data_IF_782176234816
#
_entry.id   IF_782176234816
#
_cell.length_a   1.000
_cell.length_b   1.000
_cell.length_c   1.000
_cell.angle_alpha   90.00
_cell.angle_beta   90.00
_cell.angle_gamma   90.00
#
_symmetry.space_group_name_H-M   'P 1'
#
loop_
_entity.id
_entity.type
_entity.pdbx_description
1 polymer ?
#
# COMPACT_ATOMS: atom_id res chain seq x y z
N UNK A 1 -13.71 7.52 -13.73
CA UNK A 1 -13.86 7.78 -12.22
C UNK A 1 -14.03 6.92 -11.51
N UNK A 2 -12.50 6.59 -11.07
CA UNK A 2 -12.54 5.86 -10.27
C UNK A 2 -12.35 6.12 -8.91
N UNK A 3 -12.82 6.33 -8.07
CA UNK A 3 -12.78 6.83 -6.53
C UNK A 3 -12.34 6.15 -5.80
N UNK A 4 -11.33 6.91 -5.15
CA UNK A 4 -10.21 6.17 -4.19
C UNK A 4 -11.24 5.78 -3.50
N UNK A 5 -10.74 4.28 -3.25
CA UNK A 5 -11.52 3.20 -2.58
C UNK A 5 -10.81 2.50 -1.12
N UNK A 6 -9.83 3.35 -0.64
CA UNK A 6 -9.06 3.02 0.40
C UNK A 6 -8.26 2.77 0.23
N UNK A 7 -6.92 2.83 1.22
CA UNK A 7 -5.55 2.50 1.25
C UNK A 7 -5.34 1.57 2.52
N UNK A 8 -5.23 -0.28 2.40
CA UNK A 8 -5.06 -0.74 3.42
C UNK A 8 -3.04 -0.32 3.35
N UNK A 9 -2.83 -0.20 5.21
CA UNK A 9 -1.83 -0.47 5.79
C UNK A 9 -1.75 -1.96 6.21
N UNK A 10 -0.70 -2.79 6.15
CA UNK A 10 -0.14 -3.94 6.69
C UNK A 10 1.07 -3.98 6.98
N UNK A 11 1.43 -4.34 8.26
CA UNK A 11 2.66 -4.35 8.91
C UNK A 11 3.08 -6.16 9.07
N UNK A 12 2.07 -7.27 8.65
CA UNK A 12 2.57 -8.14 9.36
C UNK A 12 1.57 -9.05 8.29
N UNK A 13 0.60 -8.89 7.33
CA UNK A 13 0.25 -9.77 6.25
C UNK A 13 -0.26 -9.19 5.25
N UNK A 14 1.29 -8.64 4.71
CA UNK A 14 1.28 -7.44 3.36
C UNK A 14 1.27 -7.89 2.13
N UNK A 15 1.42 -9.28 1.91
CA UNK A 15 1.18 -9.99 0.35
C UNK A 15 -0.11 -10.35 0.22
N UNK A 16 -0.71 -11.03 1.47
CA UNK A 16 -2.09 -11.46 1.11
C UNK A 16 -3.02 -10.01 0.88
N UNK A 17 -2.99 -9.24 1.38
CA UNK A 17 -3.79 -7.90 1.31
C UNK A 17 -3.70 -7.30 0.05
N UNK A 18 -2.56 -7.12 -0.56
CA UNK A 18 -2.18 -6.84 -1.79
C UNK A 18 -2.97 -7.43 -2.57
N UNK A 19 -3.28 -9.01 -2.72
CA UNK A 19 -3.90 -10.02 -3.52
C UNK A 19 -5.35 -9.26 -3.24
N UNK A 20 -5.98 -9.54 -2.12
CA UNK A 20 -7.02 -9.39 -1.81
C UNK A 20 -7.63 -7.93 -2.78
N UNK A 21 -6.50 -6.71 -2.52
CA UNK A 21 -7.01 -5.57 -2.78
C UNK A 21 -6.79 -5.29 -4.26
N UNK A 22 -6.03 -6.08 -5.27
CA UNK A 22 -5.94 -6.44 -6.51
C UNK A 22 -7.50 -6.76 -6.87
N UNK A 23 -7.69 -8.06 -6.55
CA UNK A 23 -9.37 -8.85 -6.52
C UNK A 23 -10.74 -7.45 -6.60
N UNK A 24 -10.08 -6.78 -5.78
CA UNK A 24 -10.99 -5.91 -5.06
C UNK A 24 -11.46 -4.20 -5.65
N UNK A 25 -10.27 -3.96 -6.99
CA UNK A 25 -10.10 -3.06 -7.76
C UNK A 25 -9.37 -1.80 -6.66
N UNK A 26 -8.97 -2.73 -5.52
CA UNK A 26 -8.52 -1.37 -4.68
C UNK A 26 -7.08 -0.92 -4.70
N UNK A 27 -6.95 0.06 -4.41
CA UNK A 27 -5.17 0.26 -4.65
C UNK A 27 -4.46 0.27 -3.12
N UNK A 28 -3.46 -0.37 -2.59
CA UNK A 28 -2.27 -1.07 -1.74
C UNK A 28 -1.37 -0.05 -1.90
N UNK A 29 -0.57 0.35 -0.70
CA UNK A 29 0.74 0.80 -0.16
C UNK A 29 1.20 -0.10 0.83
N UNK A 30 2.04 -0.29 0.47
CA UNK A 30 3.51 -1.37 1.85
C UNK A 30 3.68 -0.63 2.34
N UNK A 31 3.38 -0.54 3.68
CA UNK A 31 4.78 -0.05 4.96
C UNK A 31 5.84 -1.49 5.25
N UNK A 32 7.51 -1.62 5.23
CA UNK A 32 8.03 -2.41 5.60
C UNK A 32 8.10 -2.61 7.19
N UNK A 33 7.36 -3.77 7.43
CA UNK A 33 7.15 -4.53 8.02
C UNK A 33 7.09 -5.92 8.56
N UNK A 34 7.12 -6.79 9.93
CA UNK A 34 7.03 -8.04 9.94
C UNK A 34 7.95 -9.05 8.83
N UNK A 35 9.16 -8.37 8.41
CA UNK A 35 9.69 -9.42 8.23
C UNK A 35 9.85 -9.85 6.12
N UNK A 36 8.91 -9.09 5.66
CA UNK A 36 8.74 -9.16 4.28
C UNK A 36 9.96 -8.44 3.31
N UNK A 37 10.09 -8.86 2.59
CA UNK A 37 10.93 -8.18 1.29
C UNK A 37 10.17 -7.63 0.37
N UNK A 38 11.42 -6.42 -0.44
CA UNK A 38 10.21 -5.90 -1.06
C UNK A 38 9.84 -6.70 -2.61
N UNK A 39 10.12 -7.80 -2.83
CA UNK A 39 9.74 -8.19 -3.77
C UNK A 39 8.03 -9.54 -3.57
N UNK A 40 7.91 -9.49 -2.41
CA UNK A 40 6.76 -10.09 -1.86
C UNK A 40 5.70 -8.85 -1.61
N UNK A 41 5.84 -7.45 -1.73
CA UNK A 41 4.90 -6.29 -1.86
C UNK A 41 4.69 -6.06 -2.92
N UNK A 42 5.26 -7.12 -3.87
CA UNK A 42 5.01 -6.39 -5.58
C UNK A 42 3.17 -6.80 -5.69
N UNK A 43 2.59 -5.19 -5.84
CA UNK A 43 1.07 -5.09 -6.28
C UNK A 43 1.26 -3.57 -5.28
N UNK A 44 1.70 -3.09 -4.48
CA UNK A 44 1.63 -2.12 -3.83
C UNK A 44 1.81 -1.18 -4.88
N UNK A 45 1.35 0.12 -4.60
CA UNK A 45 1.31 1.59 -5.82
C UNK A 45 2.51 2.06 -5.16
N UNK A 46 3.35 1.84 -3.73
CA UNK A 46 4.04 2.77 -2.83
C UNK A 46 4.68 1.86 -1.80
N UNK A 47 5.68 1.98 -1.52
CA UNK A 47 6.26 1.26 -0.16
C UNK A 47 7.22 1.81 0.61
N UNK A 48 6.72 2.13 1.26
CA UNK A 48 7.12 3.37 3.02
C UNK A 48 8.43 2.25 3.78
N UNK A 49 9.02 3.27 4.39
CA UNK A 49 10.25 2.12 5.31
C UNK A 49 9.05 1.58 6.40
N UNK A 50 8.50 2.94 7.55
CA UNK A 50 7.68 2.88 8.44
C UNK A 50 6.62 4.11 8.05
N UNK A 51 5.99 3.99 9.52
CA UNK A 51 4.69 5.14 8.88
C UNK A 51 4.70 6.57 9.46
N UNK A 52 6.03 6.56 9.82
CA UNK A 52 6.26 8.09 9.54
C UNK A 52 6.61 8.58 8.32
N UNK A 53 7.74 7.74 7.05
CA UNK A 53 7.79 7.81 6.17
C UNK A 53 6.56 8.05 5.66
N UNK A 54 5.77 7.09 5.86
CA UNK A 54 4.17 7.39 5.23
C UNK A 54 3.60 8.49 5.53
N UNK A 55 3.65 8.97 6.97
CA UNK A 55 2.79 10.34 6.99
C UNK A 55 3.37 11.62 6.22
N UNK A 56 4.87 11.47 5.81
CA UNK A 56 5.50 12.49 5.57
C UNK A 56 4.94 12.35 3.67
N UNK A 57 4.58 11.65 3.57
CA UNK A 57 4.34 11.66 1.76
C UNK A 57 2.86 11.44 1.74
N UNK A 58 2.07 11.15 2.65
CA UNK A 58 0.68 10.93 2.81
C UNK A 58 -0.38 11.71 1.76
N UNK A 59 0.08 13.22 1.21
CA UNK A 59 -0.64 13.95 0.79
C UNK A 59 -0.07 13.90 -0.59
N UNK A 60 1.02 13.58 -1.39
CA UNK A 60 1.75 13.01 -2.51
C UNK A 60 0.75 11.47 -2.84
N UNK A 61 0.46 11.11 -1.94
CA UNK A 61 0.09 9.72 -2.03
C UNK A 61 -1.31 9.98 -2.64
N UNK A 62 -2.41 10.48 -2.18
CA UNK A 62 -3.54 10.51 -2.28
C UNK A 62 -3.91 11.28 -3.47
N UNK A 63 -2.98 12.23 -4.14
CA UNK A 63 -2.70 12.93 -5.33
C UNK A 63 -2.35 12.34 -6.21
N UNK A 64 -2.48 11.02 -6.35
CA UNK A 64 -1.97 9.66 -7.38
C UNK A 64 -3.70 10.06 -8.29
N UNK A 65 -3.13 10.35 -9.64
CA UNK A 65 -4.54 9.91 -10.60
C UNK A 65 -5.34 8.78 -10.30
N UNK A 66 -6.27 8.48 -10.71
CA UNK A 66 -6.87 7.27 -10.53
C UNK A 66 -7.56 6.26 -11.66
#
# INVERSE_FOLDING_TARGET
>A
MTTLRGIIFDIDGAPYDIVAAGKANVRTVAVRGGGWKDGDLQGAVAIYDDSADLLVHFEALIALPG
#
